data_IF_022672875111
#
_entry.id   IF_022672875111
#
_cell.length_a   1.000
_cell.length_b   1.000
_cell.length_c   1.000
_cell.angle_alpha   90.00
_cell.angle_beta   90.00
_cell.angle_gamma   90.00
#
_symmetry.space_group_name_H-M   'P 1'
#
loop_
_entity.id
_entity.type
_entity.pdbx_description
1 polymer ?
#
# COMPACT_ATOMS: atom_id res chain seq x y z
N UNK A 1 13.67 -34.74 8.17
CA UNK A 1 14.47 -34.63 6.73
C UNK A 1 12.97 -33.91 5.92
N UNK A 2 12.51 -32.70 5.10
CA UNK A 2 11.93 -32.41 4.04
C UNK A 2 12.31 -30.89 4.10
N UNK A 3 13.50 -30.35 4.12
CA UNK A 3 13.73 -29.06 3.55
C UNK A 3 14.69 -28.82 1.99
N UNK A 4 15.27 -29.83 1.57
CA UNK A 4 15.92 -30.28 0.85
C UNK A 4 15.39 -30.37 -1.07
N UNK A 5 14.13 -30.36 -1.26
CA UNK A 5 13.22 -29.99 -2.24
C UNK A 5 13.20 -28.91 -2.78
N UNK A 6 13.03 -27.66 -1.84
CA UNK A 6 12.38 -26.37 -3.10
C UNK A 6 13.64 -25.68 -3.58
N UNK A 7 14.90 -25.89 -3.10
CA UNK A 7 16.24 -25.43 -3.57
C UNK A 7 16.52 -25.57 -5.10
N UNK A 8 15.99 -26.50 -5.51
CA UNK A 8 16.87 -26.26 -6.93
C UNK A 8 15.74 -26.65 -8.09
N UNK A 9 14.79 -26.09 -8.03
CA UNK A 9 13.79 -25.74 -8.89
C UNK A 9 14.06 -24.60 -9.58
N UNK A 10 15.09 -23.61 -8.36
CA UNK A 10 14.83 -21.84 -8.64
C UNK A 10 15.52 -21.58 -9.16
N UNK A 11 16.98 -22.48 -9.74
CA UNK A 11 18.49 -22.17 -10.13
C UNK A 11 18.40 -22.14 -11.80
N UNK A 12 17.34 -23.29 -12.57
CA UNK A 12 17.51 -23.61 -13.85
C UNK A 12 16.36 -22.73 -14.55
N UNK A 13 15.56 -22.12 -13.63
CA UNK A 13 14.64 -21.17 -14.33
C UNK A 13 15.43 -20.11 -14.49
N UNK A 14 15.98 -19.39 -13.84
CA UNK A 14 16.82 -18.29 -13.57
C UNK A 14 17.84 -18.10 -14.96
N UNK A 15 18.30 -19.39 -15.25
CA UNK A 15 19.50 -19.81 -16.10
C UNK A 15 18.88 -19.42 -17.51
N UNK A 16 17.67 -19.67 -17.66
CA UNK A 16 16.88 -20.14 -18.96
C UNK A 16 16.54 -18.71 -19.17
N UNK A 17 15.83 -17.48 -18.08
CA UNK A 17 15.49 -16.37 -18.48
C UNK A 17 16.62 -15.06 -18.82
N UNK A 18 17.63 -15.83 -18.45
CA UNK A 18 19.07 -14.49 -18.68
C UNK A 18 19.79 -14.57 -19.99
N UNK A 19 19.32 -15.89 -20.98
CA UNK A 19 19.73 -15.77 -22.15
C UNK A 19 18.55 -15.37 -22.97
N UNK A 20 17.05 -14.80 -22.19
CA UNK A 20 16.27 -13.83 -23.68
C UNK A 20 15.95 -12.81 -23.22
N UNK A 21 17.46 -11.92 -22.94
CA UNK A 21 17.35 -10.32 -22.73
C UNK A 21 15.96 -9.87 -22.02
N UNK A 22 15.55 -10.31 -21.10
CA UNK A 22 14.26 -10.08 -20.20
C UNK A 22 14.82 -9.54 -18.70
N UNK A 23 15.98 -9.77 -18.74
CA UNK A 23 17.17 -9.97 -17.26
C UNK A 23 17.05 -8.94 -16.50
N UNK A 24 16.53 -7.68 -17.02
CA UNK A 24 16.43 -6.34 -16.11
C UNK A 24 14.89 -6.02 -15.16
N UNK A 25 13.99 -7.14 -16.15
CA UNK A 25 12.44 -7.14 -15.44
C UNK A 25 12.42 -8.09 -14.00
N UNK A 26 13.14 -8.94 -14.28
CA UNK A 26 12.79 -9.80 -13.26
C UNK A 26 14.44 -9.53 -11.79
N UNK A 27 15.30 -9.20 -12.05
CA UNK A 27 16.09 -8.90 -11.25
C UNK A 27 15.90 -7.16 -10.27
N UNK A 28 14.77 -6.88 -10.98
CA UNK A 28 14.10 -5.94 -10.33
C UNK A 28 13.06 -6.10 -9.29
N UNK A 29 12.54 -7.03 -10.10
CA UNK A 29 10.91 -7.69 -8.88
C UNK A 29 11.90 -8.60 -8.45
N UNK A 30 13.07 -9.36 -8.19
CA UNK A 30 13.38 -10.06 -7.30
C UNK A 30 14.02 -9.04 -6.28
N UNK A 31 15.01 -8.01 -5.99
CA UNK A 31 15.24 -6.99 -5.56
C UNK A 31 14.05 -6.58 -4.69
N UNK A 32 13.08 -5.94 -5.46
CA UNK A 32 12.02 -5.63 -4.72
C UNK A 32 11.71 -6.38 -3.94
N UNK A 33 11.14 -7.73 -3.95
CA UNK A 33 10.75 -9.25 -3.40
C UNK A 33 11.45 -9.42 -2.04
N UNK A 34 13.11 -9.33 -2.09
CA UNK A 34 14.66 -9.44 -0.98
C UNK A 34 14.43 -8.15 -0.51
N UNK A 35 13.59 -7.02 -0.48
CA UNK A 35 13.20 -5.93 0.12
C UNK A 35 12.21 -5.89 0.89
N UNK A 36 10.96 -6.68 0.16
CA UNK A 36 9.47 -6.28 1.00
C UNK A 36 9.54 -7.62 1.50
N UNK A 37 10.70 -8.65 1.49
CA UNK A 37 10.51 -9.81 2.24
C UNK A 37 11.18 -9.55 3.59
N UNK A 38 11.73 -8.70 4.28
CA UNK A 38 12.26 -8.12 5.44
C UNK A 38 11.64 -7.44 6.13
N UNK A 39 10.10 -6.84 5.60
CA UNK A 39 9.18 -5.57 6.39
C UNK A 39 8.14 -5.46 5.87
N UNK A 40 7.40 -6.42 6.00
CA UNK A 40 6.01 -6.77 6.27
C UNK A 40 5.24 -5.41 6.78
N UNK A 41 4.37 -4.24 5.93
CA UNK A 41 3.96 -3.26 6.54
C UNK A 41 2.74 -3.69 6.90
N UNK A 42 2.74 -2.84 8.58
CA UNK A 42 1.11 -2.76 8.89
C UNK A 42 0.17 -1.87 8.21
N UNK A 43 -0.98 -2.30 7.72
CA UNK A 43 -1.67 -1.50 6.85
C UNK A 43 -3.08 -1.63 7.41
N UNK A 44 -4.03 -0.03 7.59
CA UNK A 44 -5.12 -0.23 8.27
C UNK A 44 -6.03 -0.49 6.67
N UNK A 45 -6.64 -0.56 7.05
CA UNK A 45 -8.06 -0.55 5.27
C UNK A 45 -9.45 0.17 6.26
N UNK A 46 -9.85 1.24 5.27
CA UNK A 46 -11.04 1.85 5.26
C UNK A 46 -12.20 1.85 4.36
N UNK A 47 -13.25 0.90 4.38
CA UNK A 47 -14.23 0.92 3.28
C UNK A 47 -15.00 0.50 3.83
N UNK A 48 -16.35 1.19 3.57
CA UNK A 48 -17.88 0.92 3.80
C UNK A 48 -18.35 -0.22 3.41
N UNK A 49 -17.77 -0.65 2.33
CA UNK A 49 -18.53 -1.62 1.54
C UNK A 49 -17.30 -2.81 2.63
N UNK A 50 -17.86 -4.21 2.75
CA UNK A 50 -17.27 -5.17 4.26
C UNK A 50 -16.68 -6.12 2.80
N UNK A 51 -17.30 -6.07 1.51
CA UNK A 51 -16.94 -7.02 0.53
C UNK A 51 -15.67 -6.49 0.14
N UNK A 52 -15.35 -5.18 -0.50
CA UNK A 52 -14.42 -4.97 -0.92
C UNK A 52 -13.15 -4.38 0.15
N UNK A 53 -13.42 -4.25 1.42
CA UNK A 53 -12.51 -3.84 2.70
C UNK A 53 -11.84 -5.31 2.79
N UNK A 54 -12.58 -6.61 2.28
CA UNK A 54 -12.24 -7.80 3.00
C UNK A 54 -11.15 -8.33 1.14
N UNK A 55 -11.35 -8.11 0.40
CA UNK A 55 -10.87 -7.71 -0.85
C UNK A 55 -9.94 -7.44 -0.82
N UNK A 56 -9.72 -6.22 -0.60
CA UNK A 56 -8.40 -5.86 -0.05
C UNK A 56 -7.74 -5.87 0.40
N UNK A 57 -7.84 -6.60 1.95
CA UNK A 57 -6.94 -7.61 2.46
C UNK A 57 -6.63 -8.48 2.39
N UNK A 58 -7.41 -9.38 1.63
CA UNK A 58 -6.54 -10.20 1.09
C UNK A 58 -5.24 -9.87 -0.36
N UNK A 59 -5.73 -9.17 -1.11
CA UNK A 59 -4.71 -8.08 -1.82
C UNK A 59 -3.70 -7.87 -0.70
N UNK A 60 -3.83 -7.02 -0.10
CA UNK A 60 -2.66 -6.83 0.98
C UNK A 60 -1.96 -7.83 1.88
N UNK A 61 -2.43 -8.82 2.26
CA UNK A 61 -1.63 -9.91 2.50
C UNK A 61 -0.76 -11.43 1.35
N UNK A 62 -1.00 -11.48 0.28
CA UNK A 62 -0.77 -11.58 -1.04
C UNK A 62 0.61 -10.90 -0.96
N UNK A 63 0.40 -9.31 -0.80
CA UNK A 63 1.79 -8.26 -1.45
C UNK A 63 2.71 -8.50 -0.13
N UNK A 64 2.50 -9.68 1.20
CA UNK A 64 3.07 -10.08 2.36
C UNK A 64 3.64 -8.42 3.34
N UNK A 65 2.32 -8.43 3.40
CA UNK A 65 2.21 -6.93 4.40
C UNK A 65 1.32 -7.81 5.62
N UNK A 66 0.83 -7.00 6.36
CA UNK A 66 -0.11 -7.57 7.67
C UNK A 66 -1.25 -6.00 7.43
N UNK A 67 -2.51 -6.44 7.69
CA UNK A 67 -3.64 -5.45 7.78
C UNK A 67 -3.88 -5.68 9.26
N UNK A 68 -3.99 -4.98 10.01
CA UNK A 68 -3.83 -4.28 11.22
C UNK A 68 -5.36 -4.53 12.04
N UNK A 69 -6.43 -3.39 11.25
CA UNK A 69 -7.57 -3.60 10.94
C UNK A 69 -8.52 -2.59 9.94
N UNK A 70 -9.52 -3.67 9.46
CA UNK A 70 -10.51 -3.19 8.24
C UNK A 70 -11.80 -2.19 9.30
N UNK A 71 -11.50 -0.92 8.82
CA UNK A 71 -13.09 -0.20 9.17
C UNK A 71 -13.84 0.37 8.48
N UNK A 72 -15.09 0.70 8.75
CA UNK A 72 -16.24 1.03 7.88
C UNK A 72 -16.61 2.29 7.27
N UNK A 73 -15.89 3.39 8.48
CA UNK A 73 -15.85 4.88 8.10
C UNK A 73 -14.62 6.11 8.17
N UNK A 74 -14.59 6.77 7.82
CA UNK A 74 -13.60 7.89 8.18
C UNK A 74 -13.02 8.25 9.95
N UNK A 75 -14.37 8.07 9.93
CA UNK A 75 -14.13 8.31 11.63
C UNK A 75 -13.39 7.17 12.58
N UNK A 76 -14.04 6.12 11.93
CA UNK A 76 -13.53 4.73 13.08
C UNK A 76 -11.90 4.70 12.07
N UNK A 77 -11.52 4.85 10.70
CA UNK A 77 -10.21 5.19 10.67
C UNK A 77 -9.15 5.83 11.14
N UNK A 78 -9.80 7.29 11.74
CA UNK A 78 -9.18 8.10 12.49
C UNK A 78 -8.89 7.56 13.82
N UNK A 79 -9.89 7.34 14.35
CA UNK A 79 -9.36 5.93 15.73
C UNK A 79 -8.20 5.22 15.86
N UNK A 80 -9.05 4.05 14.27
CA UNK A 80 -8.18 3.02 14.34
C UNK A 80 -6.22 3.33 14.07
N UNK A 81 -6.11 4.29 13.51
CA UNK A 81 -4.76 4.90 13.49
C UNK A 81 -4.10 5.24 14.62
N UNK A 82 -5.21 5.78 15.31
CA UNK A 82 -4.57 6.32 16.73
C UNK A 82 -3.96 4.81 17.63
N UNK A 83 -4.95 4.34 17.76
CA UNK A 83 -4.58 2.99 18.12
C UNK A 83 -3.35 1.75 17.84
N UNK A 84 -3.05 1.94 16.52
CA UNK A 84 -2.52 0.58 15.90
C UNK A 84 -1.09 1.42 15.14
N UNK A 85 -1.38 3.00 15.03
CA UNK A 85 0.03 3.36 14.17
C UNK A 85 0.68 2.99 13.09
N UNK A 86 -0.36 2.74 12.11
CA UNK A 86 -0.10 1.46 10.86
C UNK A 86 0.91 2.40 10.28
N UNK A 87 1.83 1.49 9.08
CA UNK A 87 2.86 2.28 8.41
C UNK A 87 1.96 2.74 7.02
N UNK A 88 0.67 2.30 6.87
CA UNK A 88 -0.08 3.07 5.45
C UNK A 88 -1.14 2.81 5.83
N UNK A 89 -2.22 3.78 5.44
CA UNK A 89 -3.54 3.34 5.52
C UNK A 89 -3.71 3.10 4.28
N UNK A 90 -5.21 1.94 3.33
CA UNK A 90 -5.67 2.60 2.37
C UNK A 90 -6.89 3.10 2.75
N UNK A 91 -7.60 4.09 2.26
CA UNK A 91 -8.93 4.67 2.52
C UNK A 91 -9.60 5.08 1.64
N UNK A 92 -10.87 4.36 1.41
CA UNK A 92 -11.95 4.58 0.50
C UNK A 92 -12.07 6.44 0.44
N UNK A 93 -12.06 6.61 -0.50
CA UNK A 93 -12.63 8.09 -0.98
C UNK A 93 -14.27 8.34 -0.26
N UNK A 94 -15.28 7.69 -1.07
CA UNK A 94 -16.53 7.64 -0.51
C UNK A 94 -17.25 6.90 0.50
N UNK A 95 -16.68 7.86 1.86
CA UNK A 95 -17.40 6.84 3.09
C UNK A 95 -18.74 7.55 3.77
N UNK A 96 -19.29 6.97 4.25
CA UNK A 96 -20.92 7.75 5.04
C UNK A 96 -20.65 8.39 6.47
N UNK A 97 -20.76 9.56 6.20
CA UNK A 97 -20.35 10.61 7.58
C UNK A 97 -19.10 11.56 7.69
N UNK A 98 -17.99 10.76 6.83
CA UNK A 98 -16.84 11.47 7.11
C UNK A 98 -16.37 10.61 5.97
N UNK A 99 -16.01 11.71 4.77
CA UNK A 99 -15.43 11.17 3.19
C UNK A 99 -13.61 10.69 3.56
N UNK A 100 -13.25 10.04 2.76
CA UNK A 100 -11.94 9.73 3.01
C UNK A 100 -11.19 10.67 2.91
N UNK A 101 -11.10 11.76 1.72
CA UNK A 101 -10.12 12.95 2.13
C UNK A 101 -10.22 13.81 3.40
N UNK A 102 -11.06 14.01 4.03
CA UNK A 102 -11.12 14.39 5.14
C UNK A 102 -11.10 13.61 6.63
N UNK A 103 -11.30 12.50 6.40
CA UNK A 103 -10.83 11.68 6.89
C UNK A 103 -8.82 11.96 7.04
N UNK A 104 -8.50 11.59 5.54
CA UNK A 104 -6.93 12.06 5.43
C UNK A 104 -6.17 13.24 5.90
N UNK A 105 -7.14 14.37 5.83
CA UNK A 105 -6.38 15.48 6.69
C UNK A 105 -6.26 15.60 8.03
N UNK A 106 -7.47 14.62 8.60
CA UNK A 106 -7.48 14.57 9.91
C UNK A 106 -6.02 13.93 10.49
N UNK A 107 -5.87 12.88 9.92
CA UNK A 107 -5.01 11.95 10.08
C UNK A 107 -3.37 12.99 9.82
N UNK A 108 -3.31 12.75 8.97
CA UNK A 108 -2.12 13.89 8.72
C UNK A 108 -2.00 14.88 9.60
N UNK A 109 -2.81 15.57 10.13
CA UNK A 109 -2.52 17.10 10.56
C UNK A 109 -2.22 16.25 11.95
N UNK A 110 -2.98 15.72 12.55
CA UNK A 110 -2.69 15.09 13.85
C UNK A 110 -1.16 14.01 13.50
N UNK A 111 -0.77 13.38 12.35
CA UNK A 111 0.04 12.74 12.72
C UNK A 111 1.08 13.17 11.12
N UNK A 112 1.99 14.06 10.70
CA UNK A 112 2.44 14.36 10.13
C UNK A 112 3.27 13.68 9.47
N UNK A 113 3.86 12.70 10.18
CA UNK A 113 4.45 11.41 9.29
C UNK A 113 3.25 10.04 8.47
N UNK A 114 2.06 10.11 8.65
CA UNK A 114 1.10 8.99 8.32
C UNK A 114 1.28 8.98 6.49
N UNK A 115 1.08 8.18 6.17
CA UNK A 115 0.81 7.54 4.90
C UNK A 115 -0.28 7.14 4.18
N UNK A 116 -1.49 8.03 3.57
CA UNK A 116 -2.51 7.73 3.59
C UNK A 116 -2.18 7.60 2.20
N UNK A 117 -2.99 6.33 1.59
CA UNK A 117 -3.36 5.88 0.12
C UNK A 117 -4.98 5.81 -0.23
N UNK A 118 -5.49 6.99 -0.78
CA UNK A 118 -6.74 6.71 -1.03
C UNK A 118 -7.16 6.05 -2.41
N UNK A 119 -8.30 5.62 -2.48
CA UNK A 119 -8.97 4.71 -3.09
C UNK A 119 -10.45 5.47 -3.32
N UNK A 120 -10.74 5.59 -5.05
CA UNK A 120 -11.53 6.32 -5.42
C UNK A 120 -12.09 5.70 -6.76
N UNK A 121 -13.19 6.38 -6.88
CA UNK A 121 -13.66 5.91 -8.58
C UNK A 121 -13.22 7.04 -9.41
N UNK A 122 -12.61 8.17 -8.75
CA UNK A 122 -12.72 9.41 -9.70
C UNK A 122 -10.97 10.08 -9.18
N UNK A 123 -10.45 10.09 -10.52
CA UNK A 123 -8.91 10.41 -10.55
C UNK A 123 -9.06 12.40 -9.70
N UNK A 124 -10.18 12.79 -9.97
CA UNK A 124 -10.27 13.95 -9.43
C UNK A 124 -9.77 14.38 -8.05
N UNK A 125 -9.75 13.42 -7.60
CA UNK A 125 -10.20 13.66 -5.76
C UNK A 125 -9.72 13.68 -4.54
N UNK A 126 -8.29 13.52 -5.50
CA UNK A 126 -6.63 14.26 -4.27
C UNK A 126 -6.56 15.35 -3.93
N UNK A 127 -7.08 16.19 -4.60
CA UNK A 127 -6.77 17.80 -4.55
C UNK A 127 -6.57 18.01 -2.80
N UNK A 128 -5.65 18.54 -2.29
CA UNK A 128 -6.13 19.35 -0.76
C UNK A 128 -6.34 17.65 0.31
N UNK A 129 -6.28 16.57 -0.08
CA UNK A 129 -6.16 15.67 0.98
C UNK A 129 -5.15 15.76 1.64
N UNK A 130 -4.16 15.78 1.39
CA UNK A 130 -2.55 15.05 1.66
C UNK A 130 -2.39 13.78 1.72
N UNK A 131 -2.89 13.03 1.10
CA UNK A 131 -3.01 11.37 0.66
C UNK A 131 -1.34 11.59 -0.26
N UNK A 132 -0.85 10.27 0.12
CA UNK A 132 0.36 10.19 -0.53
C UNK A 132 0.11 9.55 -1.88
N UNK A 133 -0.48 9.17 -2.18
CA UNK A 133 -1.27 8.23 -3.54
C UNK A 133 -2.95 8.43 -3.68
N UNK A 134 -3.30 7.95 -4.35
CA UNK A 134 -4.38 7.86 -5.50
C UNK A 134 -4.84 6.40 -6.34
N UNK A 135 -5.45 5.34 -5.71
CA UNK A 135 -5.61 4.31 -6.36
C UNK A 135 -7.23 4.50 -7.24
N UNK A 136 -7.66 4.30 -8.58
CA UNK A 136 -8.30 4.55 -8.79
C UNK A 136 -8.93 3.26 -9.04
N UNK A 137 -10.13 2.96 -9.13
CA UNK A 137 -11.46 1.52 -8.95
C UNK A 137 -11.17 0.91 -10.50
N UNK A 138 -11.30 -0.20 -10.94
CA UNK A 138 -10.94 -1.28 -9.76
C UNK A 138 -9.73 -1.70 -9.85
N UNK A 139 -9.58 -1.34 -8.61
CA UNK A 139 -7.83 -1.60 -8.10
C UNK A 139 -7.44 -3.54 -8.61
N UNK A 140 -6.42 -3.32 -9.65
CA UNK A 140 -5.37 -3.92 -9.72
C UNK A 140 -4.26 -4.52 -9.13
N UNK A 141 -3.93 -5.49 -8.91
CA UNK A 141 -3.00 -6.31 -8.11
C UNK A 141 -1.39 -5.34 -8.44
N UNK A 142 -0.96 -5.35 -9.34
CA UNK A 142 0.39 -4.64 -9.73
C UNK A 142 0.43 -2.96 -9.59
N UNK A 143 -0.91 -2.59 -9.48
CA UNK A 143 -1.12 -0.82 -9.20
C UNK A 143 -0.98 -0.79 -7.53
N UNK A 144 -1.64 -1.78 -6.79
CA UNK A 144 -2.09 -1.69 -5.31
C UNK A 144 -0.45 -2.28 -4.94
N UNK A 145 0.40 -2.93 -5.69
CA UNK A 145 1.82 -3.40 -5.29
C UNK A 145 2.72 -2.31 -5.24
N UNK A 146 2.84 -1.71 -6.40
CA UNK A 146 3.39 -0.26 -6.34
C UNK A 146 3.12 0.87 -5.34
N UNK A 147 1.69 0.67 -5.21
CA UNK A 147 1.83 2.02 -3.98
C UNK A 147 1.96 1.72 -3.35
N UNK A 148 2.11 0.67 -2.68
CA UNK A 148 2.69 0.05 -1.15
C UNK A 148 4.18 0.00 -1.15
N UNK A 149 4.79 -0.52 -2.54
CA UNK A 149 6.04 -0.15 -2.33
C UNK A 149 6.41 1.60 -2.34
N UNK A 150 5.64 2.17 -2.90
CA UNK A 150 6.09 3.32 -2.99
C UNK A 150 5.97 3.91 -1.49
N UNK A 151 4.84 3.69 -0.82
CA UNK A 151 4.80 4.30 0.57
C UNK A 151 5.79 3.22 1.33
N UNK A 152 6.64 2.60 1.20
CA UNK A 152 7.60 1.71 2.31
C UNK A 152 8.55 2.68 1.94
N UNK A 153 9.12 3.48 1.01
CA UNK A 153 10.45 4.26 0.64
C UNK A 153 10.38 5.51 1.92
N UNK A 154 11.38 5.72 2.13
CA UNK A 154 11.50 6.64 3.22
C UNK A 154 11.45 8.08 2.29
N UNK A 155 10.98 8.74 2.67
CA UNK A 155 10.25 10.14 2.58
C UNK A 155 11.59 11.10 2.24
N UNK A 156 11.97 11.50 1.04
CA UNK A 156 13.11 12.40 0.10
C UNK A 156 12.76 13.53 0.72
N UNK A 157 13.68 14.09 1.64
CA UNK A 157 13.57 15.59 2.33
C UNK A 157 13.77 16.26 1.79
N UNK A 158 13.84 16.48 0.27
CA UNK A 158 13.35 17.64 -0.90
C UNK A 158 12.14 17.97 -1.53
N UNK A 159 11.42 18.22 -0.35
CA UNK A 159 10.71 19.79 -0.88
C UNK A 159 9.94 20.32 0.39
N UNK A 160 11.02 20.72 1.37
CA UNK A 160 10.31 22.12 2.28
C UNK A 160 11.44 22.78 1.73
N UNK A 161 11.53 23.66 0.59
CA UNK A 161 11.98 25.17 0.30
C UNK A 161 11.36 25.35 -1.12
N UNK A 162 10.21 26.26 -1.63
CA UNK A 162 10.01 27.14 -2.67
C UNK A 162 8.52 27.82 -2.06
N UNK A 163 8.70 28.58 -1.10
CA UNK A 163 8.08 29.53 -0.92
C UNK A 163 8.33 30.96 -0.06
N UNK A 164 9.17 31.14 -0.58
CA UNK A 164 9.30 32.55 -0.64
C UNK A 164 9.11 33.96 -1.60
#
# INVERSE_FOLDING_TARGET
>A
MKQEAIGSFRDHDEKRCLQQGRAIGWKMIRLARELLQNCGMRVLIADDQKSVGTTLAELVRLCHHQVVEVVGSGLEAIQAYGRHLPDVVLMDYQMPKLNGATACRNIVAKYPGARVILVSGSPKEIAGSGALALLVKPIRLDQLYAALYDAAQPRSSAQADSSS
#
